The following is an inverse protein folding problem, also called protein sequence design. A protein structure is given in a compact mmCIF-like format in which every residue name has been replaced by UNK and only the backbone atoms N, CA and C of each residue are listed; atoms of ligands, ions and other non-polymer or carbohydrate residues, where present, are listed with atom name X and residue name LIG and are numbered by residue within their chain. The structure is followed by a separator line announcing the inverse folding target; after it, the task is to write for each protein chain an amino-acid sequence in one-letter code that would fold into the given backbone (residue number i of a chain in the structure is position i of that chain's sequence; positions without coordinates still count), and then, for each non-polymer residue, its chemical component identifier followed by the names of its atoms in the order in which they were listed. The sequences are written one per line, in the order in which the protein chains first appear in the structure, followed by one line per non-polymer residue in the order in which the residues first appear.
data_IF_819436329502
#
_entry.id   IF_819436329502
#
_cell.length_a   1.000
_cell.length_b   1.000
_cell.length_c   1.000
_cell.angle_alpha   90.00
_cell.angle_beta   90.00
_cell.angle_gamma   90.00
#
_symmetry.space_group_name_H-M   'P 1'
#
loop_
_entity.id
_entity.type
_entity.pdbx_description
1 polymer ?
#
# COMPACT_ATOMS: atom_id res chain seq x y z
N UNK A 1 -8.27 26.92 72.53
CA UNK A 1 -8.62 25.64 72.35
C UNK A 1 -7.69 24.99 71.11
N UNK A 2 -7.00 23.44 71.14
CA UNK A 2 -6.08 23.23 70.72
C UNK A 2 -7.06 21.92 69.90
N UNK A 3 -7.40 21.87 68.84
CA UNK A 3 -8.19 20.87 68.14
C UNK A 3 -6.94 19.68 67.49
N UNK A 4 -7.28 18.70 68.21
CA UNK A 4 -6.17 17.84 67.33
C UNK A 4 -7.04 17.40 66.40
N UNK A 5 -5.77 17.14 65.13
CA UNK A 5 -6.10 16.56 63.41
C UNK A 5 -5.67 15.14 64.30
N UNK A 6 -6.83 13.82 63.32
CA UNK A 6 -6.17 12.42 63.63
C UNK A 6 -5.99 12.31 62.26
N UNK A 7 -5.07 11.71 62.16
CA UNK A 7 -4.42 11.25 60.86
C UNK A 7 -4.77 9.66 60.19
N UNK A 8 -5.97 9.70 59.49
CA UNK A 8 -5.91 8.02 59.24
C UNK A 8 -5.32 7.87 58.11
N UNK A 9 -4.60 6.65 58.18
CA UNK A 9 -4.01 5.93 56.99
C UNK A 9 -4.48 5.20 56.77
N UNK A 10 -5.14 5.28 55.19
CA UNK A 10 -5.79 4.29 54.56
C UNK A 10 -5.01 3.45 53.89
N UNK A 11 -4.21 2.20 54.08
CA UNK A 11 -3.86 1.16 53.09
C UNK A 11 -4.78 0.60 52.15
N UNK A 12 -4.34 0.86 50.96
CA UNK A 12 -4.51 0.67 49.75
C UNK A 12 -4.00 -0.52 48.77
N UNK A 13 -4.35 -1.86 49.07
CA UNK A 13 -3.53 -2.87 48.55
C UNK A 13 -3.49 -2.94 46.85
N UNK A 14 -3.23 -2.14 46.11
CA UNK A 14 -3.30 -2.30 44.60
C UNK A 14 -3.11 -3.97 44.49
N UNK A 15 -3.90 -4.74 44.23
CA UNK A 15 -3.34 -6.18 42.88
C UNK A 15 -3.32 -5.60 41.94
N UNK A 16 -2.04 -5.83 41.82
CA UNK A 16 -1.37 -5.95 40.53
C UNK A 16 -2.02 -7.47 39.05
N UNK A 17 -2.99 -7.01 38.81
CA UNK A 17 -3.52 -8.21 37.28
C UNK A 17 -2.13 -7.77 36.33
N UNK A 18 -1.17 -8.51 36.64
CA UNK A 18 -0.41 -9.49 35.53
C UNK A 18 -1.68 -10.07 34.24
N UNK A 19 -2.25 -8.93 33.74
CA UNK A 19 -3.09 -9.49 31.88
C UNK A 19 -2.02 -10.11 31.21
N UNK A 20 -1.69 -11.42 31.45
CA UNK A 20 -1.23 -12.27 30.09
C UNK A 20 -1.64 -12.21 28.76
N UNK A 21 -1.55 -10.93 28.55
CA UNK A 21 -2.02 -10.91 26.93
C UNK A 21 -1.08 -11.84 26.00
N UNK A 22 -1.29 -12.97 25.91
CA UNK A 22 -0.89 -14.16 25.26
C UNK A 22 -1.46 -13.65 23.97
N UNK A 23 -0.38 -12.98 23.04
CA UNK A 23 -0.35 -12.77 21.89
C UNK A 23 0.17 -14.66 20.81
N UNK A 24 -1.00 -15.18 20.44
CA UNK A 24 -0.97 -16.54 20.34
C UNK A 24 0.08 -16.46 18.94
N UNK A 25 1.01 -16.88 18.57
CA UNK A 25 1.82 -17.12 17.31
C UNK A 25 1.02 -17.72 16.59
N UNK A 26 1.08 -17.21 15.28
CA UNK A 26 0.28 -18.01 14.17
C UNK A 26 0.65 -19.75 13.40
N UNK A 27 -0.20 -20.35 14.17
CA UNK A 27 -0.70 -21.56 14.14
C UNK A 27 -1.27 -21.89 12.45
N UNK A 28 -0.87 -21.68 11.67
CA UNK A 28 -1.02 -21.68 10.16
C UNK A 28 -2.35 -20.82 10.24
N UNK A 29 -2.52 -19.73 9.67
CA UNK A 29 -3.60 -18.90 8.73
C UNK A 29 -4.50 -19.65 8.29
N UNK A 30 -5.61 -19.67 8.46
CA UNK A 30 -6.63 -20.81 7.95
C UNK A 30 -7.06 -20.11 6.40
N UNK A 31 -6.52 -18.83 6.43
CA UNK A 31 -6.68 -17.86 4.87
C UNK A 31 -5.45 -17.32 5.17
N UNK A 32 -5.15 -16.60 3.73
CA UNK A 32 -4.03 -16.23 3.57
C UNK A 32 -4.32 -15.29 1.84
N UNK A 33 -3.75 -13.97 2.22
CA UNK A 33 -4.26 -12.95 1.18
C UNK A 33 -2.72 -12.43 0.48
N UNK A 34 -2.47 -12.31 -0.96
CA UNK A 34 -1.13 -11.74 -1.35
C UNK A 34 -1.63 -10.70 -2.27
N UNK A 35 -1.01 -10.14 -2.74
CA UNK A 35 -1.13 -8.50 -3.49
C UNK A 35 -0.50 -8.57 -5.07
N UNK A 36 -1.03 -8.24 -5.70
CA UNK A 36 -0.30 -7.71 -7.09
C UNK A 36 -0.60 -6.56 -7.50
N UNK A 37 -0.05 -5.31 -6.78
CA UNK A 37 0.23 -4.13 -7.48
C UNK A 37 1.19 -3.92 -8.99
N UNK A 38 0.29 -2.94 -9.16
CA UNK A 38 0.61 -2.43 -10.81
C UNK A 38 0.43 -1.12 -11.29
N UNK A 39 1.36 -0.37 -12.13
CA UNK A 39 1.05 1.23 -12.30
C UNK A 39 0.29 0.59 -13.35
N UNK A 40 -0.40 1.81 -13.79
CA UNK A 40 -0.80 2.34 -15.16
C UNK A 40 -1.62 3.39 -15.55
N UNK A 41 -1.55 4.25 -16.64
CA UNK A 41 -2.00 5.10 -16.51
C UNK A 41 -2.37 6.60 -15.68
N UNK A 42 -0.79 6.27 -14.77
CA UNK A 42 -1.12 7.18 -13.45
C UNK A 42 -1.82 6.91 -12.35
N UNK A 43 -2.03 5.36 -12.43
CA UNK A 43 -3.26 4.62 -11.39
C UNK A 43 -2.08 3.47 -10.82
N UNK A 44 -2.43 2.91 -10.19
CA UNK A 44 -2.25 1.79 -8.89
C UNK A 44 -3.34 0.59 -9.03
N UNK A 45 -3.41 -0.38 -9.48
CA UNK A 45 -3.96 -1.31 -9.07
C UNK A 45 -3.66 -2.30 -8.53
N UNK A 46 -4.41 -2.83 -7.16
CA UNK A 46 -4.46 -3.71 -6.13
C UNK A 46 -4.92 -5.02 -6.35
N UNK A 47 -4.58 -5.41 -6.92
CA UNK A 47 -5.07 -7.30 -7.17
C UNK A 47 -4.46 -7.97 -5.79
N UNK A 48 -5.65 -8.87 -5.50
CA UNK A 48 -5.88 -9.35 -4.15
C UNK A 48 -6.16 -10.97 -4.81
N UNK A 49 -5.26 -11.68 -4.60
CA UNK A 49 -5.07 -13.37 -4.15
C UNK A 49 -5.88 -13.71 -3.16
N UNK A 50 -7.02 -13.98 -3.08
CA UNK A 50 -7.34 -15.06 -1.51
C UNK A 50 -7.29 -16.52 -1.51
N UNK A 51 -6.84 -17.11 -0.60
CA UNK A 51 -6.90 -18.85 -0.82
C UNK A 51 -7.53 -18.92 0.80
N UNK A 52 -8.65 -19.49 0.52
CA UNK A 52 -9.47 -20.11 1.89
C UNK A 52 -8.87 -21.52 2.06
N UNK A 53 -8.27 -21.57 2.84
CA UNK A 53 -7.77 -23.18 3.74
C UNK A 53 -8.10 -23.22 5.18
N UNK A 54 -9.62 -22.63 5.39
CA UNK A 54 -10.23 -22.53 6.73
C UNK A 54 -11.20 -24.34 6.16
N UNK A 55 -11.81 -24.30 7.14
CA UNK A 55 -13.32 -24.84 7.30
C UNK A 55 -14.46 -24.54 7.07
N UNK A 56 -15.00 -23.54 6.92
CA UNK A 56 -15.70 -22.36 6.93
C UNK A 56 -15.81 -21.62 5.00
N UNK A 57 -16.67 -21.58 4.44
CA UNK A 57 -16.80 -20.72 3.50
C UNK A 57 -16.32 -19.24 4.08
N UNK A 58 -15.88 -18.26 3.29
CA UNK A 58 -15.93 -16.72 3.14
C UNK A 58 -16.86 -16.01 2.81
N UNK A 59 -17.26 -15.33 3.29
CA UNK A 59 -19.20 -14.37 2.85
C UNK A 59 -18.55 -13.10 2.98
N UNK A 60 -17.39 -12.61 3.24
CA UNK A 60 -16.86 -11.27 3.97
C UNK A 60 -15.35 -11.43 4.28
N UNK A 61 -14.71 -10.15 3.54
CA UNK A 61 -13.46 -9.90 3.77
C UNK A 61 -13.18 -8.16 3.18
N UNK A 62 -12.42 -7.94 4.14
CA UNK A 62 -11.58 -6.40 4.57
C UNK A 62 -10.70 -5.96 4.40
N UNK A 63 -10.17 -5.12 3.81
CA UNK A 63 -8.56 -5.08 3.08
C UNK A 63 -8.48 -3.38 4.19
N UNK A 64 -7.25 -3.22 4.37
CA UNK A 64 -6.71 -2.30 5.78
C UNK A 64 -7.67 -2.11 6.45
N UNK A 65 -7.41 -2.87 7.47
CA UNK A 65 -8.43 -3.10 8.69
C UNK A 65 -7.73 -4.14 10.05
N UNK A 66 -7.20 -3.56 10.70
CA UNK A 66 -6.55 -4.22 11.91
C UNK A 66 -6.96 -4.10 13.32
N UNK A 67 -8.27 -4.95 13.75
CA UNK A 67 -9.20 -4.70 14.85
C UNK A 67 -8.07 -4.53 16.43
N UNK A 68 -6.56 -4.87 16.11
CA UNK A 68 -6.14 -4.72 17.65
C UNK A 68 -4.82 -3.29 17.86
N UNK A 69 -5.45 -2.60 16.31
CA UNK A 69 -4.94 -1.16 16.40
C UNK A 69 -5.90 -0.34 17.20
N UNK A 70 -5.43 0.37 18.50
CA UNK A 70 -5.99 1.02 18.88
C UNK A 70 -5.78 2.34 18.76
N UNK A 71 -4.53 2.75 17.80
CA UNK A 71 -4.57 4.60 18.29
C UNK A 71 -5.40 4.88 17.11
N UNK A 72 -6.33 6.36 17.56
CA UNK A 72 -6.79 7.07 16.86
C UNK A 72 -7.42 6.93 15.28
N UNK A 73 -7.72 6.02 14.93
CA UNK A 73 -8.95 5.51 14.20
C UNK A 73 -9.69 4.28 14.39
N UNK A 74 -9.14 3.29 15.29
CA UNK A 74 -9.82 1.87 15.46
C UNK A 74 -9.95 0.95 14.46
N UNK A 75 -8.47 1.00 14.13
CA UNK A 75 -8.08 -0.33 13.14
C UNK A 75 -7.77 -0.37 11.29
N UNK A 76 -8.58 1.06 11.11
CA UNK A 76 -8.28 1.62 9.58
C UNK A 76 -6.77 1.91 9.25
N UNK A 77 -6.67 1.69 8.39
CA UNK A 77 -5.19 1.66 7.49
C UNK A 77 -4.98 2.30 6.33
N UNK A 78 -5.74 2.14 5.59
CA UNK A 78 -6.06 3.24 4.39
C UNK A 78 -6.37 4.21 4.05
N UNK A 79 -5.18 5.49 3.82
CA UNK A 79 -5.65 6.98 3.71
C UNK A 79 -5.47 7.47 2.12
N UNK A 80 -5.68 6.22 1.20
CA UNK A 80 -5.88 6.81 -0.36
C UNK A 80 -6.98 6.12 -0.49
N UNK A 81 -8.00 6.77 -0.88
CA UNK A 81 -9.60 6.36 -1.37
C UNK A 81 -9.49 5.87 -2.94
N UNK A 82 -9.87 4.80 -3.25
CA UNK A 82 -10.47 4.70 -5.15
C UNK A 82 -10.98 6.08 -5.40
N UNK A 83 -10.74 6.24 -6.29
CA UNK A 83 -11.62 7.37 -7.06
C UNK A 83 -13.08 6.96 -7.51
N UNK A 84 -14.07 7.74 -6.58
CA UNK A 84 -15.34 7.30 -6.72
C UNK A 84 -15.91 8.95 -7.19
N UNK A 85 -16.62 8.89 -8.39
CA UNK A 85 -17.27 10.32 -8.62
C UNK A 85 -18.88 10.61 -7.99
N UNK A 86 -19.38 9.11 -7.66
CA UNK A 86 -20.29 9.30 -6.68
C UNK A 86 -19.77 9.42 -5.30
N UNK A 87 -20.74 10.29 -4.66
CA UNK A 87 -20.84 9.80 -3.16
C UNK A 87 -21.49 9.05 -2.68
N UNK A 88 -21.26 7.43 -3.10
CA UNK A 88 -22.13 6.27 -3.28
C UNK A 88 -20.72 5.44 -2.72
N UNK A 89 -21.25 5.09 -1.20
CA UNK A 89 -20.71 3.87 -0.23
C UNK A 89 -20.31 3.07 -0.75
N UNK A 90 -20.44 2.49 -2.18
CA UNK A 90 -20.50 1.32 -3.22
C UNK A 90 -19.55 1.72 -4.37
N UNK A 91 -17.98 1.00 -3.99
CA UNK A 91 -17.41 1.56 -5.48
C UNK A 91 -18.05 0.91 -6.59
N UNK A 92 -17.58 1.68 -7.53
CA UNK A 92 -18.11 1.20 -9.04
C UNK A 92 -17.01 0.17 -9.94
N UNK A 93 -17.75 -1.07 -11.00
CA UNK A 93 -16.94 -1.86 -11.32
C UNK A 93 -15.71 -1.55 -12.24
N UNK A 94 -15.81 0.24 -12.42
CA UNK A 94 -14.75 0.61 -13.23
C UNK A 94 -13.34 1.06 -12.19
N UNK A 95 -13.93 0.82 -10.95
CA UNK A 95 -12.53 0.90 -9.64
C UNK A 95 -12.38 -0.11 -9.24
N UNK A 96 -13.66 -0.98 -8.76
CA UNK A 96 -13.02 -2.21 -8.25
C UNK A 96 -13.84 -3.63 -9.16
N UNK A 97 -12.96 -4.61 -8.81
CA UNK A 97 -13.32 -6.16 -9.51
C UNK A 97 -13.99 -6.95 -8.55
N UNK A 98 -14.75 -7.91 -8.84
CA UNK A 98 -14.69 -8.94 -7.73
C UNK A 98 -15.70 -10.02 -8.52
N UNK A 99 -15.56 -11.30 -7.89
CA UNK A 99 -16.42 -12.50 -8.47
C UNK A 99 -18.08 -12.06 -8.69
N UNK A 100 -18.87 -12.48 -9.45
CA UNK A 100 -20.17 -12.67 -9.94
C UNK A 100 -20.99 -12.49 -8.47
N UNK A 101 -22.09 -11.82 -8.03
CA UNK A 101 -22.61 -11.67 -6.56
C UNK A 101 -22.03 -11.21 -5.64
N UNK A 102 -20.72 -10.45 -5.55
CA UNK A 102 -20.04 -9.76 -5.02
C UNK A 102 -20.02 -8.40 -4.95
N UNK A 103 -19.55 -7.52 -4.24
CA UNK A 103 -19.18 -6.02 -4.73
C UNK A 103 -18.78 -5.53 -3.37
N UNK A 104 -18.01 -4.09 -3.64
CA UNK A 104 -16.89 -3.49 -2.62
C UNK A 104 -17.25 -2.42 -2.37
N UNK A 105 -17.10 -1.97 -1.33
CA UNK A 105 -17.64 -0.82 -0.50
C UNK A 105 -16.26 0.27 0.20
N UNK A 106 -16.86 1.59 0.60
CA UNK A 106 -15.29 1.83 1.26
C UNK A 106 -16.33 2.21 2.58
N UNK A 107 -15.32 1.46 4.02
CA UNK A 107 -15.91 2.08 5.48
C UNK A 107 -15.20 2.53 5.70
N UNK A 108 -15.79 3.64 6.69
CA UNK A 108 -15.05 4.56 7.65
C UNK A 108 -15.57 4.40 9.13
N UNK A 109 -14.78 3.58 9.91
CA UNK A 109 -15.00 2.96 11.25
C UNK A 109 -14.79 4.61 12.27
N UNK A 110 -15.75 4.96 12.84
CA UNK A 110 -15.86 5.67 13.58
C UNK A 110 -15.62 7.17 13.53
N UNK A 111 -15.94 7.18 12.22
CA UNK A 111 -15.02 8.86 11.56
C UNK A 111 -13.67 8.85 12.04
N UNK A 112 -13.39 8.00 11.75
CA UNK A 112 -11.48 7.90 10.97
C UNK A 112 -11.13 8.72 9.74
N UNK A 113 -10.53 9.16 9.66
CA UNK A 113 -9.70 9.82 8.46
C UNK A 113 -9.23 8.57 7.80
N UNK A 114 -9.15 7.64 8.04
CA UNK A 114 -8.83 6.12 7.15
C UNK A 114 -9.99 5.29 7.20
N UNK A 115 -9.77 4.75 6.00
CA UNK A 115 -10.92 3.74 5.26
C UNK A 115 -10.54 2.59 5.34
N UNK A 116 -11.40 1.66 5.07
CA UNK A 116 -11.56 0.23 4.45
C UNK A 116 -12.00 -0.08 3.27
N UNK A 117 -11.25 -0.66 2.82
CA UNK A 117 -12.24 -1.41 1.70
C UNK A 117 -13.09 -3.07 2.23
N UNK A 118 -14.25 -2.93 2.06
CA UNK A 118 -15.42 -4.35 2.44
C UNK A 118 -15.93 -4.86 1.04
N UNK A 119 -15.17 -6.29 0.60
CA UNK A 119 -15.93 -7.18 -0.44
C UNK A 119 -16.93 -7.72 0.47
N UNK A 120 -18.01 -8.16 0.19
CA UNK A 120 -18.94 -8.57 0.59
C UNK A 120 -20.12 -9.51 -0.30
N UNK A 121 -20.54 -10.70 -0.18
CA UNK A 121 -21.94 -11.46 -0.83
C UNK A 121 -22.92 -10.89 -0.82
N UNK A 122 -23.60 -10.89 -2.06
CA UNK A 122 -24.85 -10.18 -2.02
C UNK A 122 -26.23 -10.29 -1.28
N UNK A 123 -26.20 -12.25 -1.00
CA UNK A 123 -27.06 -12.26 0.09
C UNK A 123 -26.47 -11.76 1.69
N UNK A 124 -25.41 -12.11 1.96
CA UNK A 124 -24.72 -11.80 3.02
C UNK A 124 -25.30 -9.84 3.27
N UNK A 125 -24.98 -8.96 2.36
CA UNK A 125 -25.35 -7.98 2.18
C UNK A 125 -26.48 -7.75 2.25
N UNK A 126 -27.92 -8.37 1.80
CA UNK A 126 -29.15 -8.10 1.92
C UNK A 126 -29.42 -8.42 3.30
N UNK A 127 -29.26 -9.00 4.25
CA UNK A 127 -29.48 -9.65 5.08
C UNK A 127 -28.65 -8.71 6.53
N UNK A 128 -27.57 -8.18 6.21
CA UNK A 128 -27.14 -7.09 7.55
C UNK A 128 -27.71 -5.62 6.82
N UNK A 129 -27.78 -5.75 5.56
CA UNK A 129 -28.41 -3.82 5.08
C UNK A 129 -29.76 -4.05 4.17
N UNK A 130 -30.25 -4.46 4.93
CA UNK A 130 -31.98 -4.80 4.16
C UNK A 130 -32.29 -3.71 3.30
N UNK A 131 -31.84 -2.03 3.77
CA UNK A 131 -32.32 -0.70 3.04
C UNK A 131 -31.65 -0.26 2.38
N UNK A 132 -30.61 -0.93 1.85
CA UNK A 132 -30.02 -0.38 0.63
C UNK A 132 -29.67 -1.06 -0.04
N UNK A 133 -31.11 -1.74 -0.62
CA UNK A 133 -31.53 -2.42 -1.88
C UNK A 133 -31.39 -1.91 -2.77
N UNK A 134 -30.70 -1.78 -4.37
CA UNK A 134 -30.98 -0.96 -5.82
C UNK A 134 -30.16 0.40 -5.59
N UNK A 135 -28.78 0.25 -4.43
CA UNK A 135 -27.88 1.31 -4.44
C UNK A 135 -27.24 1.05 -5.84
N UNK A 136 -26.43 1.97 -6.86
CA UNK A 136 -25.35 1.68 -7.84
C UNK A 136 -24.16 1.37 -7.05
N UNK A 137 -23.29 -0.14 -7.72
CA UNK A 137 -22.27 -0.49 -7.11
C UNK A 137 -22.54 -1.95 -5.92
N UNK A 138 -23.96 -2.06 -5.34
CA UNK A 138 -24.07 -3.08 -4.81
C UNK A 138 -23.85 -4.63 -5.44
N UNK A 139 -23.60 -5.48 -4.67
CA UNK A 139 -23.17 -6.67 -5.24
C UNK A 139 -24.80 -7.13 -6.02
N UNK A 140 -24.98 -8.08 -6.74
CA UNK A 140 -26.16 -8.76 -7.17
C UNK A 140 -26.37 -10.15 -6.08
N UNK A 141 -27.61 -10.18 -5.45
CA UNK A 141 -28.27 -11.58 -4.95
C UNK A 141 -27.61 -12.15 -6.00
N UNK A 142 -27.37 -13.54 -5.58
CA UNK A 142 -27.02 -14.36 -6.28
C UNK A 142 -27.57 -15.93 -5.85
N UNK A 143 -28.59 -16.56 -6.53
CA UNK A 143 -28.82 -18.14 -6.13
C UNK A 143 -28.21 -19.51 -6.63
N UNK A 144 -27.99 -20.19 -5.93
CA UNK A 144 -27.32 -20.25 -4.78
C UNK A 144 -26.06 -19.28 -4.60
N UNK A 145 -26.20 -18.85 -3.00
CA UNK A 145 -25.06 -17.71 -3.00
C UNK A 145 -23.73 -17.80 -3.25
N UNK A 146 -22.56 -16.89 -4.18
CA UNK A 146 -21.31 -17.50 -4.19
C UNK A 146 -20.67 -17.01 -3.22
N UNK A 147 -20.32 -17.86 -2.13
CA UNK A 147 -19.44 -17.86 -1.07
C UNK A 147 -17.96 -18.32 -1.90
N UNK A 148 -16.68 -17.77 -1.04
CA UNK A 148 -15.45 -18.35 -1.08
C UNK A 148 -15.55 -19.61 -0.74
N UNK A 149 -15.46 -20.89 -1.38
CA UNK A 149 -15.81 -21.72 -0.54
C UNK A 149 -14.50 -22.85 0.25
N UNK A 150 -14.36 -23.47 1.08
CA UNK A 150 -13.38 -24.23 1.50
C UNK A 150 -11.84 -24.97 0.53
N UNK A 151 -10.77 -25.02 0.67
CA UNK A 151 -9.52 -25.08 0.00
C UNK A 151 -9.88 -24.29 -1.64
N UNK A 152 -10.05 -23.17 -1.91
CA UNK A 152 -10.33 -22.71 -2.99
C UNK A 152 -9.38 -21.28 -2.73
N UNK A 153 -9.40 -20.97 -3.93
CA UNK A 153 -8.08 -19.70 -4.37
C UNK A 153 -8.58 -18.87 -5.52
N UNK A 154 -9.64 -17.47 -5.23
CA UNK A 154 -9.63 -16.35 -5.80
C UNK A 154 -8.81 -15.64 -6.00
N UNK A 155 -8.56 -14.98 -7.34
CA UNK A 155 -7.75 -13.87 -7.62
C UNK A 155 -8.78 -12.61 -8.29
N UNK A 156 -9.71 -12.43 -8.37
CA UNK A 156 -10.51 -11.55 -9.15
C UNK A 156 -10.89 -10.15 -8.13
N UNK A 157 -10.45 -10.12 -6.89
CA UNK A 157 -10.56 -9.28 -5.99
C UNK A 157 -9.53 -8.36 -6.52
N UNK A 158 -10.05 -6.93 -6.72
CA UNK A 158 -9.13 -5.20 -6.95
C UNK A 158 -9.58 -4.13 -6.79
N UNK A 159 -8.61 -3.46 -6.25
CA UNK A 159 -9.07 -2.06 -6.20
C UNK A 159 -8.07 -1.03 -7.14
N UNK A 160 -8.78 0.04 -8.12
CA UNK A 160 -7.95 0.60 -8.43
C UNK A 160 -7.51 2.48 -7.66
N UNK A 161 -6.91 2.99 -7.59
CA UNK A 161 -6.39 4.39 -6.65
C UNK A 161 -5.62 5.29 -7.98
N UNK A 162 -5.71 6.56 -7.59
CA UNK A 162 -4.30 7.68 -8.01
C UNK A 162 -3.78 7.47 -7.60
N UNK A 163 -3.33 6.86 -6.13
CA UNK A 163 -2.01 7.26 -5.80
C UNK A 163 -1.34 5.90 -4.82
N UNK A 164 -0.39 5.53 -4.96
CA UNK A 164 -0.34 4.53 -3.75
C UNK A 164 -0.28 4.43 -2.26
N UNK A 165 -1.12 3.39 -1.78
CA UNK A 165 -1.13 3.73 -0.51
C UNK A 165 -0.42 2.52 -0.13
N UNK A 166 0.69 2.20 0.62
CA UNK A 166 1.49 1.27 1.96
C UNK A 166 0.76 0.43 2.12
N UNK A 167 -0.79 0.37 3.09
CA UNK A 167 -1.78 -0.24 3.75
C UNK A 167 -2.01 -0.60 2.76
N UNK A 168 -2.33 -1.06 1.41
CA UNK A 168 -2.96 -1.84 0.44
C UNK A 168 -1.85 -3.28 0.43
N UNK A 169 -0.65 -2.67 0.25
CA UNK A 169 -0.05 -3.80 0.19
C UNK A 169 0.99 -4.63 1.60
N UNK A 170 1.31 -3.55 2.14
CA UNK A 170 2.14 -4.36 3.99
C UNK A 170 0.94 -4.43 5.26
N UNK A 171 -0.47 -4.17 4.75
CA UNK A 171 -1.40 -3.53 6.07
C UNK A 171 -2.12 -5.08 6.33
N UNK A 172 -3.54 -4.96 6.52
CA UNK A 172 -3.94 -6.30 7.09
C UNK A 172 -5.22 -6.58 6.22
N UNK A 173 -5.85 -7.84 6.27
CA UNK A 173 -7.02 -8.05 5.52
C UNK A 173 -7.57 -9.07 7.11
N UNK A 174 -8.74 -8.86 6.70
CA UNK A 174 -9.74 -8.94 7.70
C UNK A 174 -11.14 -9.82 7.14
N UNK A 175 -11.44 -11.25 7.71
CA UNK A 175 -12.45 -12.18 7.17
C UNK A 175 -13.68 -12.10 8.08
N UNK A 176 -14.67 -12.78 8.01
CA UNK A 176 -15.58 -12.79 8.50
C UNK A 176 -15.94 -14.64 8.25
N UNK A 177 -15.57 -15.54 9.15
CA UNK A 177 -15.56 -16.85 9.06
C UNK A 177 -16.18 -17.70 10.43
N UNK A 178 -18.06 -17.84 10.21
CA UNK A 178 -18.84 -18.99 11.03
C UNK A 178 -18.67 -17.57 12.55
N UNK A 179 -18.94 -16.43 12.73
CA UNK A 179 -19.03 -15.78 13.59
C UNK A 179 -17.61 -15.02 14.31
N UNK A 180 -17.20 -15.29 13.24
CA UNK A 180 -15.43 -15.14 13.92
C UNK A 180 -15.32 -14.24 13.14
N UNK A 181 -13.87 -13.39 13.44
CA UNK A 181 -13.22 -12.09 13.08
C UNK A 181 -12.01 -12.96 12.51
N UNK A 182 -11.19 -13.09 11.47
CA UNK A 182 -10.00 -13.99 11.33
C UNK A 182 -9.17 -12.28 10.82
N UNK A 183 -8.00 -12.15 11.32
CA UNK A 183 -7.70 -11.09 10.52
C UNK A 183 -5.53 -11.58 10.29
N UNK A 184 -5.71 -11.28 9.05
CA UNK A 184 -4.37 -11.82 8.52
C UNK A 184 -3.41 -10.34 7.90
N UNK A 185 -2.07 -10.46 7.97
CA UNK A 185 -1.28 -9.67 6.87
C UNK A 185 -0.97 -9.83 5.90
N UNK A 186 -1.18 -8.76 4.63
CA UNK A 186 -1.64 -9.20 3.34
C UNK A 186 0.17 -9.09 3.24
N UNK A 187 0.33 -10.50 2.10
CA UNK A 187 1.63 -10.55 1.98
C UNK A 187 1.95 -9.85 0.19
N UNK A 188 3.06 -9.38 -0.10
CA UNK A 188 3.13 -8.81 -1.87
C UNK A 188 3.16 -10.25 -2.37
N UNK A 189 2.94 -10.11 -3.51
CA UNK A 189 2.64 -11.17 -4.45
C UNK A 189 3.98 -11.15 -5.81
N UNK A 190 4.23 -10.14 -6.31
CA UNK A 190 5.76 -9.72 -6.51
C UNK A 190 7.03 -9.09 -5.38
N UNK A 191 7.92 -10.05 -5.38
CA UNK A 191 9.07 -9.62 -5.13
C UNK A 191 10.87 -9.26 -5.87
N UNK A 192 10.40 -8.97 -6.76
CA UNK A 192 11.05 -9.30 -8.22
C UNK A 192 11.31 -7.78 -8.32
N UNK A 193 12.17 -7.35 -8.16
CA UNK A 193 13.05 -5.42 -8.45
C UNK A 193 12.88 -5.07 -10.13
N UNK A 194 12.06 -3.98 -9.99
CA UNK A 194 12.47 -3.69 -11.35
C UNK A 194 14.15 -3.34 -12.34
N UNK A 195 14.13 -3.79 -13.22
CA UNK A 195 15.53 -3.93 -14.43
C UNK A 195 15.75 -2.72 -14.58
N UNK A 196 16.34 -1.33 -14.17
CA UNK A 196 16.55 0.13 -14.92
C UNK A 196 17.83 0.08 -15.41
N UNK A 197 17.25 0.24 -16.76
CA UNK A 197 18.58 0.81 -17.85
C UNK A 197 18.73 2.06 -17.98
N UNK A 198 19.71 2.76 -18.06
CA UNK A 198 20.39 4.27 -18.07
C UNK A 198 21.26 4.10 -18.81
N UNK A 199 21.48 5.14 -19.55
CA UNK A 199 22.90 5.61 -20.43
C UNK A 199 23.14 7.43 -20.77
N UNK A 200 23.70 8.04 -21.04
CA UNK A 200 24.43 9.22 -21.46
C UNK A 200 23.91 9.16 -22.41
N UNK A 201 22.80 9.73 -23.11
CA UNK A 201 22.71 10.32 -24.38
C UNK A 201 23.52 11.34 -25.38
N UNK A 202 23.39 12.57 -24.64
CA UNK A 202 23.63 13.62 -24.68
C UNK A 202 24.78 14.47 -23.87
N UNK A 203 25.98 15.08 -24.03
CA UNK A 203 26.32 15.86 -23.21
C UNK A 203 26.68 17.33 -24.01
N UNK A 204 26.23 18.57 -23.56
CA UNK A 204 26.73 19.72 -24.31
C UNK A 204 27.56 20.21 -23.17
N UNK A 205 28.33 21.31 -23.20
CA UNK A 205 29.32 22.43 -22.93
C UNK A 205 28.52 23.63 -23.21
N UNK A 206 27.87 24.28 -22.20
CA UNK A 206 26.83 25.27 -22.88
C UNK A 206 27.98 26.71 -22.32
N UNK A 207 29.16 26.46 -21.69
CA UNK A 207 29.91 27.21 -21.40
C UNK A 207 31.32 26.41 -20.82
N UNK A 208 32.92 26.72 -20.87
CA UNK A 208 33.73 25.42 -20.11
C UNK A 208 33.64 25.53 -18.98
N UNK A 209 32.63 26.08 -18.07
CA UNK A 209 32.48 25.98 -16.61
C UNK A 209 31.43 24.47 -16.14
N UNK A 210 30.51 24.52 -16.84
CA UNK A 210 29.40 23.88 -16.95
C UNK A 210 28.79 22.92 -17.83
N UNK A 211 28.89 21.23 -17.59
CA UNK A 211 28.26 20.07 -18.61
C UNK A 211 26.41 20.08 -18.33
N UNK A 212 25.71 20.20 -19.38
CA UNK A 212 24.60 20.00 -19.13
C UNK A 212 24.13 17.61 -19.92
N UNK A 213 23.92 17.07 -19.08
CA UNK A 213 24.02 15.45 -19.06
C UNK A 213 22.63 15.21 -19.52
N UNK A 214 22.42 15.02 -20.39
CA UNK A 214 21.37 13.97 -20.86
C UNK A 214 20.46 12.78 -20.99
N UNK A 215 19.77 12.23 -20.25
CA UNK A 215 19.95 10.55 -20.04
C UNK A 215 18.82 9.94 -20.53
N UNK A 216 18.99 8.99 -21.28
CA UNK A 216 18.14 7.86 -21.38
C UNK A 216 18.00 6.98 -20.21
N UNK A 217 16.47 6.79 -20.16
CA UNK A 217 16.54 5.87 -18.60
C UNK A 217 15.19 5.17 -18.83
N UNK A 218 15.33 4.08 -18.99
CA UNK A 218 14.14 2.95 -18.85
C UNK A 218 13.82 2.29 -17.73
N UNK A 219 12.86 1.62 -16.80
CA UNK A 219 12.48 0.44 -16.32
C UNK A 219 11.61 -0.43 -16.83
N UNK A 220 11.95 -1.98 -17.00
CA UNK A 220 10.60 -2.94 -17.54
C UNK A 220 10.80 -3.26 -15.97
N UNK A 221 9.58 -4.31 -15.81
CA UNK A 221 9.47 -5.19 -14.75
C UNK A 221 8.69 -6.32 -15.08
N UNK A 222 8.77 -7.81 -14.21
CA UNK A 222 8.10 -8.67 -14.84
C UNK A 222 6.66 -8.49 -14.17
N UNK A 223 5.99 -7.73 -13.62
CA UNK A 223 4.86 -7.55 -13.20
C UNK A 223 4.14 -6.09 -13.66
N UNK A 224 4.74 -4.96 -13.10
CA UNK A 224 4.49 -3.62 -13.11
C UNK A 224 5.12 -3.31 -14.56
N UNK A 225 4.10 -3.11 -15.00
CA UNK A 225 5.05 -2.98 -17.07
C UNK A 225 5.50 -1.03 -16.87
N UNK A 226 5.33 -0.22 -16.07
CA UNK A 226 5.41 0.96 -15.95
C UNK A 226 6.27 1.77 -14.47
N UNK A 227 6.97 1.13 -13.89
CA UNK A 227 7.54 1.41 -12.55
C UNK A 227 7.99 2.74 -12.62
N UNK A 228 7.63 3.48 -11.83
CA UNK A 228 8.02 4.88 -11.66
C UNK A 228 9.38 4.89 -11.50
N UNK A 229 10.54 5.97 -12.33
CA UNK A 229 11.70 5.90 -12.05
C UNK A 229 11.97 7.43 -11.61
N UNK A 230 13.14 7.61 -10.97
CA UNK A 230 13.95 8.77 -10.08
C UNK A 230 14.94 9.31 -9.98
N UNK A 231 15.64 9.42 -10.11
CA UNK A 231 16.73 10.33 -9.85
C UNK A 231 17.27 10.12 -8.46
N UNK A 232 17.42 9.39 -8.18
CA UNK A 232 17.69 8.73 -6.67
C UNK A 232 19.10 9.79 -6.07
N UNK A 233 20.18 9.89 -6.50
CA UNK A 233 21.09 10.64 -6.23
C UNK A 233 22.66 11.35 -7.63
N UNK A 234 22.94 12.01 -7.20
CA UNK A 234 24.16 12.41 -8.12
C UNK A 234 25.34 13.17 -6.81
N UNK A 235 25.96 12.44 -7.14
CA UNK A 235 27.94 12.07 -6.36
C UNK A 235 28.84 12.49 -6.92
N UNK A 236 29.65 12.93 -6.49
CA UNK A 236 31.13 12.82 -6.77
C UNK A 236 32.27 12.45 -6.02
N UNK A 237 33.38 11.67 -7.23
CA UNK A 237 34.46 11.18 -6.23
C UNK A 237 35.41 12.28 -5.27
N UNK A 238 34.60 13.70 -5.55
CA UNK A 238 35.38 15.07 -5.14
C UNK A 238 34.32 15.67 -4.47
N UNK A 239 34.65 16.67 -3.48
CA UNK A 239 33.30 17.23 -2.71
C UNK A 239 32.76 18.15 -3.99
N UNK A 240 31.70 18.12 -3.61
CA UNK A 240 30.78 19.08 -3.87
C UNK A 240 30.65 20.11 -3.81
N UNK A 241 30.79 21.41 -4.34
CA UNK A 241 31.04 22.89 -3.76
C UNK A 241 29.21 23.27 -3.87
N UNK A 242 28.50 24.35 -3.56
CA UNK A 242 27.50 25.18 -3.89
C UNK A 242 27.40 25.52 -5.52
N UNK A 243 26.49 25.27 -5.66
CA UNK A 243 26.34 25.68 -7.45
C UNK A 243 26.95 24.37 -8.15
N UNK A 244 27.85 23.56 -7.58
CA UNK A 244 28.79 22.00 -8.99
C UNK A 244 27.43 21.19 -9.52
N UNK A 245 26.40 21.67 -8.56
CA UNK A 245 25.21 20.54 -9.41
C UNK A 245 23.88 21.31 -9.59
N UNK A 246 23.20 21.03 -10.73
CA UNK A 246 21.85 21.25 -10.86
C UNK A 246 21.00 19.93 -11.08
N UNK A 247 20.07 19.40 -10.71
CA UNK A 247 19.25 18.23 -10.85
C UNK A 247 18.37 18.19 -9.38
N UNK A 248 17.14 17.91 -10.12
CA UNK A 248 16.13 17.72 -9.49
C UNK A 248 16.12 16.16 -8.79
N UNK A 249 17.16 15.82 -7.66
CA UNK A 249 16.85 15.00 -6.82
C UNK A 249 15.55 14.31 -6.60
N UNK A 250 15.15 13.24 -6.59
CA UNK A 250 13.66 12.51 -6.19
C UNK A 250 12.70 12.77 -7.13
N UNK A 251 12.83 13.16 -8.63
CA UNK A 251 11.86 13.07 -9.85
C UNK A 251 12.21 12.43 -10.78
N UNK A 252 11.17 12.33 -11.72
CA UNK A 252 11.58 11.79 -12.96
C UNK A 252 11.99 12.87 -13.79
N UNK A 253 13.36 12.67 -13.53
CA UNK A 253 14.65 13.99 -14.10
C UNK A 253 15.55 13.68 -15.44
N UNK A 254 15.69 14.06 -16.49
CA UNK A 254 16.64 13.56 -17.50
C UNK A 254 17.51 14.48 -18.11
N UNK A 255 17.51 15.59 -17.46
CA UNK A 255 18.59 16.15 -17.38
C UNK A 255 19.15 16.76 -16.17
N UNK A 256 20.79 16.90 -16.17
CA UNK A 256 21.43 17.11 -15.09
C UNK A 256 22.19 17.89 -15.41
N UNK A 257 22.65 19.34 -14.90
CA UNK A 257 24.12 20.20 -15.40
C UNK A 257 24.59 19.81 -13.87
N UNK A 258 25.98 20.15 -14.74
CA UNK A 258 27.77 19.49 -13.50
C UNK A 258 28.23 20.70 -13.31
N UNK A 259 29.37 20.91 -12.91
CA UNK A 259 30.74 22.05 -12.80
C UNK A 259 31.24 20.58 -13.62
N UNK A 260 32.09 21.90 -14.39
CA UNK A 260 33.62 20.92 -15.33
C UNK A 260 34.38 21.06 -14.28
N UNK A 261 35.68 20.16 -13.33
CA UNK A 261 36.13 19.81 -12.46
C UNK A 261 37.08 19.24 -13.02
N UNK A 262 38.50 19.63 -13.50
CA UNK A 262 39.59 18.74 -14.15
C UNK A 262 39.53 17.30 -13.30
N UNK A 263 39.29 16.20 -13.91
CA UNK A 263 39.50 14.35 -13.05
C UNK A 263 38.62 14.47 -11.93
N UNK A 264 37.32 14.97 -12.04
CA UNK A 264 36.40 14.73 -11.24
C UNK A 264 35.21 13.68 -11.81
N UNK A 265 34.83 12.87 -11.71
CA UNK A 265 33.67 11.56 -11.60
C UNK A 265 32.52 11.88 -10.87
N UNK A 266 31.61 12.16 -11.79
CA UNK A 266 30.32 11.90 -11.41
C UNK A 266 29.66 10.54 -11.25
N UNK A 267 29.01 10.86 -10.23
CA UNK A 267 28.00 8.95 -9.88
C UNK A 267 26.80 10.15 -10.50
N UNK A 268 25.97 8.67 -10.99
CA UNK A 268 24.42 9.83 -11.39
C UNK A 268 23.90 8.18 -11.49
N UNK A 269 22.47 8.05 -10.18
CA UNK A 269 22.23 6.73 -9.63
C UNK A 269 20.83 7.46 -10.16
N UNK A 270 19.81 6.02 -10.88
CA UNK A 270 18.33 6.40 -10.91
C UNK A 270 17.98 4.82 -10.46
N UNK A 271 16.93 5.28 -9.72
CA UNK A 271 16.11 4.24 -9.10
C UNK A 271 14.76 4.28 -9.50
N UNK A 272 13.94 2.97 -9.77
CA UNK A 272 12.88 2.22 -10.34
C UNK A 272 11.98 1.87 -9.22
N UNK A 273 10.52 1.86 -8.60
CA UNK A 273 10.03 1.22 -7.69
C UNK A 273 8.98 0.68 -8.53
N UNK A 274 8.96 -0.56 -7.96
CA UNK A 274 7.34 -1.29 -8.91
C UNK A 274 6.64 -0.85 -7.65
N UNK A 275 5.18 -1.25 -8.07
CA UNK A 275 3.94 -0.92 -6.91
C UNK A 275 3.84 -1.84 -5.71
N UNK A 276 4.56 -2.77 -5.54
CA UNK A 276 5.18 -3.45 -4.94
C UNK A 276 6.30 -3.27 -3.99
N UNK A 277 6.75 -2.32 -4.27
CA UNK A 277 7.63 -1.38 -2.84
C UNK A 277 9.13 -2.46 -3.10
N UNK A 278 9.21 -3.05 -4.42
CA UNK A 278 10.39 -3.34 -4.92
C UNK A 278 11.52 -2.68 -5.76
N UNK A 279 12.56 -2.59 -5.15
CA UNK A 279 13.53 -1.17 -5.84
C UNK A 279 14.93 -1.42 -6.65
N UNK A 280 14.90 -1.51 -7.81
CA UNK A 280 15.87 -1.93 -8.79
C UNK A 280 16.90 -0.17 -8.79
N UNK A 281 17.75 -0.14 -9.17
CA UNK A 281 19.09 0.87 -9.41
C UNK A 281 20.41 0.95 -10.61
N UNK A 282 20.57 1.70 -11.19
CA UNK A 282 21.19 2.22 -12.02
C UNK A 282 22.14 3.03 -11.80
N UNK A 283 23.88 3.28 -11.67
CA UNK A 283 24.32 3.94 -11.95
C UNK A 283 25.25 3.99 -12.93
N UNK A 284 25.31 5.35 -13.48
CA UNK A 284 26.25 6.18 -14.76
C UNK A 284 27.27 6.26 -13.90
N UNK A 285 28.48 6.75 -15.07
CA UNK A 285 29.64 7.93 -14.44
C UNK A 285 30.19 8.38 -15.59
N UNK A 286 29.81 9.57 -15.48
CA UNK A 286 30.71 10.62 -16.10
C UNK A 286 32.01 11.52 -15.72
N UNK A 287 33.19 11.19 -16.22
CA UNK A 287 33.97 12.03 -16.45
C UNK A 287 34.00 13.51 -16.76
N UNK A 288 33.92 14.52 -16.20
CA UNK A 288 34.52 15.94 -16.54
C UNK A 288 35.78 16.47 -17.22
N UNK A 289 35.50 17.18 -18.08
CA UNK A 289 36.41 17.54 -19.29
C UNK A 289 37.43 18.28 -17.91
#
# INVERSE_FOLDING_TARGET
MIKKFTFILTLTCSLCFHGATEAKTDAGAVVSVKVWPHHRGGFVTYKYTVTNSSLQAIDSMTIGFYPLDTSDGRGAEITVAPLTQSKSFWLSPEKTTSPNGWGAAIRYPDESSKLMIEWIEGNKEHVTHPSEAGVQGMPTIVNPPNLLPVGTTWDTFSVTVQKEDPAYVNGHATFFLDGKLVTVPIKKGDSTPPTVSASLQQITHPNPVFSTLKFSVSALDNYDSAPPIILESVKSDQPLGKGDLSAQVGSDVRLATVRNVKGRTYFITFSATDASGNVGRKTLSYASP
#
